data_IF_387717358972
#
_entry.id   IF_387717358972
#
_cell.length_a   1.000
_cell.length_b   1.000
_cell.length_c   1.000
_cell.angle_alpha   90.00
_cell.angle_beta   90.00
_cell.angle_gamma   90.00
#
_symmetry.space_group_name_H-M   'P 1'
#
loop_
_entity.id
_entity.type
_entity.pdbx_description
1 polymer ?
#
# COMPACT_ATOMS: atom_id res chain seq x y z
N UNK A 1 47.09 16.34 4.79
CA UNK A 1 47.17 17.61 6.48
C UNK A 1 47.16 18.84 5.46
N UNK A 2 45.35 18.80 5.66
CA UNK A 2 43.93 19.45 6.48
C UNK A 2 44.42 20.88 6.97
N UNK A 3 43.38 21.10 6.47
CA UNK A 3 42.69 22.80 7.10
C UNK A 3 42.07 23.49 6.00
N UNK A 4 40.81 23.10 5.31
CA UNK A 4 39.87 24.17 4.72
C UNK A 4 38.64 23.31 4.90
N UNK A 5 38.54 22.96 6.28
CA UNK A 5 37.35 21.88 6.37
C UNK A 5 36.21 22.17 7.21
N UNK A 6 36.27 23.42 8.00
CA UNK A 6 36.03 24.63 8.92
C UNK A 6 34.59 25.17 9.05
N UNK A 7 34.24 25.80 8.03
CA UNK A 7 33.78 26.81 8.24
C UNK A 7 32.03 26.79 6.97
N UNK A 8 32.32 26.18 6.35
CA UNK A 8 30.67 25.31 5.51
C UNK A 8 29.84 24.56 6.17
N UNK A 9 30.70 24.18 7.31
CA UNK A 9 29.99 22.59 7.60
C UNK A 9 29.08 23.31 8.82
N UNK A 10 29.09 24.44 9.09
CA UNK A 10 28.51 24.75 10.64
C UNK A 10 26.98 25.56 10.15
N UNK A 11 27.06 25.95 8.80
CA UNK A 11 25.89 26.67 8.73
C UNK A 11 24.99 25.49 8.09
N UNK A 12 25.23 24.17 7.77
CA UNK A 12 24.23 23.21 7.18
C UNK A 12 24.16 22.31 8.94
N UNK A 13 24.28 22.93 9.85
CA UNK A 13 24.03 22.31 11.08
C UNK A 13 22.40 22.37 11.73
N UNK A 14 21.41 23.17 11.06
CA UNK A 14 20.10 23.72 10.92
C UNK A 14 19.27 23.02 9.97
N UNK A 15 20.56 22.31 9.06
CA UNK A 15 20.15 20.97 8.11
C UNK A 15 20.13 19.88 8.70
N UNK A 16 20.60 19.53 10.20
CA UNK A 16 20.34 18.07 11.04
C UNK A 16 18.70 18.02 11.17
N UNK A 17 18.13 19.39 11.02
CA UNK A 17 16.26 19.14 11.40
C UNK A 17 16.08 18.91 9.74
N UNK A 18 16.12 18.94 8.88
CA UNK A 18 16.28 18.81 7.52
C UNK A 18 15.83 17.05 7.26
N UNK A 19 14.72 16.68 7.66
CA UNK A 19 13.17 15.69 7.70
C UNK A 19 13.93 14.37 8.06
N UNK A 20 14.09 14.65 9.79
CA UNK A 20 13.68 13.09 10.31
C UNK A 20 12.40 12.64 10.34
N UNK A 21 11.68 13.50 9.26
CA UNK A 21 9.54 13.29 8.94
C UNK A 21 9.59 13.64 7.55
N UNK A 22 10.34 12.95 6.14
CA UNK A 22 9.71 12.47 5.14
C UNK A 22 8.90 11.24 5.65
N UNK A 23 7.82 11.49 6.03
CA UNK A 23 7.48 11.03 7.43
C UNK A 23 7.08 9.13 6.61
N UNK A 24 8.40 8.23 7.78
CA UNK A 24 8.67 7.03 7.07
C UNK A 24 8.81 6.44 5.97
N UNK A 25 9.45 7.03 5.41
CA UNK A 25 10.86 5.71 4.39
C UNK A 25 10.67 6.26 2.95
N UNK A 26 11.80 6.41 2.15
CA UNK A 26 12.65 7.32 2.36
C UNK A 26 13.23 7.81 1.58
N UNK A 27 12.72 8.96 1.70
CA UNK A 27 13.34 10.38 1.00
C UNK A 27 12.46 11.18 -0.06
N UNK A 28 12.22 12.55 -0.42
CA UNK A 28 11.85 12.93 -1.30
C UNK A 28 12.23 14.35 -0.68
N UNK A 29 13.56 14.99 -0.60
CA UNK A 29 13.89 16.45 0.11
C UNK A 29 13.96 17.41 -0.98
N UNK A 30 12.99 16.93 -2.31
CA UNK A 30 13.08 18.48 -2.92
C UNK A 30 11.81 19.87 -2.70
N UNK A 31 11.33 19.61 -1.48
CA UNK A 31 10.45 20.25 -0.56
C UNK A 31 10.74 21.38 -0.18
N UNK A 32 12.34 21.36 0.21
CA UNK A 32 12.91 22.12 1.13
C UNK A 32 14.01 22.88 0.41
N UNK A 33 14.91 22.21 -0.75
CA UNK A 33 16.32 22.22 -1.25
C UNK A 33 16.42 22.61 -2.69
N UNK A 34 16.61 23.86 -2.94
CA UNK A 34 15.98 23.88 -4.92
C UNK A 34 17.18 23.38 -4.96
N UNK A 35 18.49 22.53 -4.79
CA UNK A 35 19.92 22.70 -5.17
C UNK A 35 20.35 21.08 -5.02
N UNK A 36 19.33 20.25 -4.62
CA UNK A 36 19.92 18.44 -3.99
C UNK A 36 19.70 18.15 -5.48
N UNK A 37 20.68 17.11 -6.11
CA UNK A 37 21.06 16.41 -7.55
C UNK A 37 20.02 14.82 -7.22
N UNK A 38 19.59 14.77 -8.53
CA UNK A 38 18.48 13.75 -8.42
C UNK A 38 19.17 12.30 -8.18
N UNK A 39 18.82 11.53 -7.22
CA UNK A 39 18.79 9.95 -6.99
C UNK A 39 17.44 9.34 -7.89
N UNK A 40 18.01 8.01 -8.09
CA UNK A 40 17.43 7.14 -8.93
C UNK A 40 15.52 6.85 -8.65
N UNK A 41 14.77 7.80 -8.24
CA UNK A 41 14.26 7.64 -7.59
C UNK A 41 12.68 7.17 -8.25
N UNK A 42 12.87 7.37 -9.85
CA UNK A 42 12.31 6.68 -10.62
C UNK A 42 11.83 5.22 -10.59
N UNK A 43 13.56 4.66 -11.03
CA UNK A 43 13.48 3.30 -10.69
C UNK A 43 13.40 2.48 -9.74
N UNK A 44 13.21 2.68 -8.60
CA UNK A 44 13.42 2.67 -6.96
C UNK A 44 11.88 2.22 -6.96
N UNK A 45 10.68 3.22 -7.09
CA UNK A 45 9.77 3.24 -7.08
C UNK A 45 8.76 2.29 -7.80
N UNK A 46 9.21 1.95 -9.23
CA UNK A 46 8.86 0.65 -10.11
C UNK A 46 8.94 -0.67 -9.35
N UNK A 47 10.27 -0.96 -8.64
CA UNK A 47 10.41 -1.98 -8.32
C UNK A 47 9.75 -2.07 -6.85
N UNK A 48 9.49 -0.97 -6.22
CA UNK A 48 8.27 -1.49 -4.96
C UNK A 48 7.10 -1.87 -5.20
N UNK A 49 6.36 -0.98 -6.26
CA UNK A 49 5.20 -1.06 -6.58
C UNK A 49 5.07 -2.63 -7.54
N UNK A 50 6.22 -3.04 -7.99
CA UNK A 50 6.20 -4.94 -8.52
C UNK A 50 6.50 -5.72 -7.72
N UNK A 51 7.37 -5.51 -6.21
CA UNK A 51 7.02 -6.19 -5.28
C UNK A 51 5.53 -6.22 -4.34
N UNK A 52 5.14 -5.06 -4.36
CA UNK A 52 3.81 -4.73 -3.64
C UNK A 52 2.81 -5.87 -4.44
N UNK A 53 3.13 -5.95 -6.14
CA UNK A 53 1.58 -6.25 -6.70
C UNK A 53 2.45 -8.26 -6.48
N UNK A 54 3.81 -8.44 -6.48
CA UNK A 54 3.87 -9.62 -6.42
C UNK A 54 3.92 -10.60 -5.16
N UNK A 55 4.20 -9.33 -4.24
CA UNK A 55 3.67 -9.88 -2.73
C UNK A 55 1.91 -10.36 -2.72
N UNK A 56 1.31 -9.21 -3.64
CA UNK A 56 0.06 -9.45 -3.35
C UNK A 56 -0.98 -10.93 -3.60
N UNK A 57 -0.31 -11.11 -4.85
CA UNK A 57 -0.48 -12.55 -5.51
C UNK A 57 -0.18 -13.76 -4.81
N UNK A 58 0.88 -13.30 -4.55
CA UNK A 58 1.33 -14.83 -3.66
C UNK A 58 -0.20 -14.99 -2.24
N UNK A 59 -0.55 -13.53 -1.67
CA UNK A 59 -1.06 -13.93 -0.46
C UNK A 59 -2.43 -14.16 -1.35
N UNK A 60 -3.07 -13.66 -2.05
CA UNK A 60 -3.97 -14.24 -3.26
C UNK A 60 -3.93 -15.50 -3.53
N UNK A 61 -2.64 -16.18 -3.74
CA UNK A 61 -2.86 -17.40 -4.31
C UNK A 61 -2.90 -18.24 -2.58
N UNK A 62 -2.08 -18.07 -2.10
CA UNK A 62 -2.33 -19.05 -0.41
C UNK A 62 -3.41 -19.03 0.16
N UNK A 63 -4.28 -17.73 -0.12
CA UNK A 63 -5.51 -17.62 0.52
C UNK A 63 -6.54 -18.21 -0.40
N UNK A 64 -6.34 -18.62 -2.15
CA UNK A 64 -6.90 -20.16 -2.89
C UNK A 64 -6.54 -21.30 -2.32
N UNK A 65 -6.13 -21.78 -1.39
CA UNK A 65 -4.98 -22.79 -1.43
C UNK A 65 -6.33 -23.75 0.15
N UNK A 66 -6.62 -24.99 -0.63
CA UNK A 66 -7.32 -25.67 0.61
C UNK A 66 -7.03 -25.42 1.77
N UNK A 67 -5.73 -25.80 1.80
CA UNK A 67 -5.20 -25.73 3.57
C UNK A 67 -5.08 -24.59 4.63
N UNK A 68 -5.54 -23.46 3.71
CA UNK A 68 -5.96 -22.38 4.00
C UNK A 68 -7.01 -22.02 4.18
N UNK A 69 -7.67 -22.51 3.90
CA UNK A 69 -9.61 -22.87 3.93
C UNK A 69 -9.67 -23.83 5.25
N UNK A 70 -9.26 -24.98 4.96
CA UNK A 70 -9.69 -25.80 6.22
C UNK A 70 -8.75 -25.49 7.95
N UNK A 71 -7.58 -25.00 7.60
CA UNK A 71 -6.89 -24.47 8.88
C UNK A 71 -7.93 -23.33 9.51
N UNK A 72 -8.53 -21.98 8.57
CA UNK A 72 -9.27 -21.42 9.11
C UNK A 72 -10.49 -22.05 9.46
N UNK A 73 -11.23 -22.89 9.19
CA UNK A 73 -12.47 -23.85 9.59
C UNK A 73 -11.69 -24.21 11.10
N UNK A 74 -11.31 -24.88 11.21
CA UNK A 74 -10.69 -25.78 12.18
C UNK A 74 -9.98 -25.05 13.57
N UNK A 75 -9.99 -23.37 12.95
CA UNK A 75 -9.77 -22.47 14.05
C UNK A 75 -10.94 -21.87 14.66
N UNK A 76 -11.91 -21.96 13.83
CA UNK A 76 -13.06 -21.04 13.80
C UNK A 76 -14.21 -21.95 13.40
N UNK A 77 -14.51 -23.49 14.86
CA UNK A 77 -15.20 -24.10 14.57
C UNK A 77 -17.01 -24.03 14.50
N UNK A 78 -17.09 -22.64 14.86
CA UNK A 78 -18.37 -21.77 13.83
C UNK A 78 -18.32 -21.88 12.82
N UNK A 79 -18.87 -22.36 11.86
CA UNK A 79 -18.80 -22.68 10.53
C UNK A 79 -19.32 -21.72 10.05
N UNK A 80 -20.42 -20.66 10.49
CA UNK A 80 -21.22 -19.65 9.83
C UNK A 80 -20.88 -18.55 10.14
N UNK A 81 -19.88 -18.16 11.23
CA UNK A 81 -19.40 -16.50 11.38
C UNK A 81 -18.56 -15.88 10.20
N UNK A 82 -17.65 -16.77 10.16
CA UNK A 82 -16.77 -16.36 8.95
C UNK A 82 -17.16 -16.26 7.31
N UNK A 83 -18.08 -17.13 7.51
CA UNK A 83 -18.62 -17.63 6.16
C UNK A 83 -20.04 -16.47 5.97
N UNK A 84 -20.59 -16.34 6.90
CA UNK A 84 -21.59 -14.98 6.80
C UNK A 84 -20.93 -13.84 6.55
N UNK A 85 -19.89 -13.51 7.37
CA UNK A 85 -18.91 -12.62 6.90
C UNK A 85 -18.58 -12.27 5.81
N UNK A 86 -18.00 -13.31 5.19
CA UNK A 86 -17.47 -13.48 3.37
C UNK A 86 -18.28 -13.25 2.86
N UNK A 87 -19.83 -13.63 3.23
CA UNK A 87 -21.02 -13.75 2.40
C UNK A 87 -21.06 -15.35 1.77
N UNK A 88 -19.98 -16.11 1.94
CA UNK A 88 -19.89 -17.36 1.44
C UNK A 88 -20.96 -18.17 0.60
N UNK A 89 -21.75 -18.00 1.94
CA UNK A 89 -23.46 -18.83 1.60
C UNK A 89 -23.14 -20.32 1.85
N UNK A 90 -24.00 -20.89 1.20
CA UNK A 90 -23.94 -22.08 2.30
C UNK A 90 -22.88 -23.58 1.61
N UNK A 91 -22.26 -22.88 0.67
CA UNK A 91 -20.77 -23.84 0.34
C UNK A 91 -19.89 -22.89 0.52
N UNK A 92 -19.46 -22.81 1.81
CA UNK A 92 -18.69 -22.02 2.56
C UNK A 92 -17.20 -22.39 2.07
N UNK A 93 -16.82 -23.73 1.89
CA UNK A 93 -15.29 -24.12 1.75
C UNK A 93 -14.68 -23.48 0.61
N UNK A 94 -15.41 -23.69 -0.82
CA UNK A 94 -14.91 -23.27 -1.89
C UNK A 94 -15.08 -22.07 -1.71
N UNK A 95 -16.32 -21.11 -1.40
CA UNK A 95 -16.86 -19.80 -1.68
C UNK A 95 -16.05 -18.74 -0.86
N UNK A 96 -15.39 -19.55 0.14
CA UNK A 96 -14.24 -18.51 1.20
C UNK A 96 -13.02 -18.10 0.51
N UNK A 97 -12.62 -18.95 0.20
CA UNK A 97 -11.27 -18.58 -1.04
C UNK A 97 -11.62 -17.87 -2.03
N UNK A 98 -12.59 -18.15 -2.54
CA UNK A 98 -12.75 -17.08 -3.99
C UNK A 98 -13.29 -15.85 -3.56
N UNK A 99 -14.26 -15.58 -2.36
CA UNK A 99 -14.95 -14.48 -1.89
C UNK A 99 -13.53 -13.39 -1.38
N UNK A 100 -12.75 -14.07 -0.56
CA UNK A 100 -11.61 -13.49 -0.02
C UNK A 100 -10.52 -12.96 -0.91
N UNK A 101 -10.15 -13.77 -2.19
CA UNK A 101 -9.59 -13.07 -3.33
C UNK A 101 -10.28 -11.88 -3.99
N UNK A 102 -11.26 -11.91 -4.16
CA UNK A 102 -12.10 -11.05 -4.64
C UNK A 102 -11.82 -9.82 -4.03
N UNK A 103 -12.41 -9.85 -2.58
CA UNK A 103 -12.38 -8.56 -1.66
C UNK A 103 -10.82 -7.79 -1.58
N UNK A 104 -9.76 -8.99 -0.94
CA UNK A 104 -8.56 -8.58 -1.65
C UNK A 104 -7.79 -7.45 -2.53
N UNK A 105 -8.28 -8.09 -3.89
CA UNK A 105 -8.38 -8.18 -5.27
C UNK A 105 -8.70 -6.19 -5.33
N UNK A 106 -10.21 -6.17 -4.64
CA UNK A 106 -10.63 -4.84 -4.84
C UNK A 106 -9.76 -4.02 -3.90
N UNK A 107 -9.46 -4.07 -2.65
CA UNK A 107 -8.96 -3.10 -2.09
C UNK A 107 -7.48 -2.94 -2.65
N UNK A 108 -6.98 -3.60 -3.47
CA UNK A 108 -5.23 -3.11 -4.08
C UNK A 108 -5.66 -2.43 -5.40
N UNK A 109 -6.81 -3.17 -6.40
CA UNK A 109 -7.16 -2.27 -7.37
C UNK A 109 -7.64 -0.46 -6.86
N UNK A 110 -8.87 -0.59 -5.85
CA UNK A 110 -8.83 0.68 -5.03
C UNK A 110 -7.79 1.78 -5.07
N UNK A 111 -6.73 0.96 -4.36
CA UNK A 111 -5.63 1.57 -3.76
C UNK A 111 -5.03 1.83 -5.30
N UNK A 112 -4.44 1.37 -6.20
CA UNK A 112 -3.99 2.15 -7.61
C UNK A 112 -4.91 2.81 -7.93
N UNK A 113 -5.88 2.29 -8.16
CA UNK A 113 -7.28 3.85 -8.86
C UNK A 113 -6.92 5.18 -7.96
N UNK A 114 -7.03 5.36 -7.15
CA UNK A 114 -6.68 6.66 -6.02
C UNK A 114 -5.45 6.95 -6.10
N UNK A 115 -4.62 6.37 -6.17
CA UNK A 115 -3.12 6.41 -6.65
C UNK A 115 -2.91 7.43 -8.43
N UNK A 116 -3.80 6.66 -9.18
CA UNK A 116 -3.82 7.24 -10.45
C UNK A 116 -4.38 8.17 -10.34
N UNK A 117 -5.60 8.81 -9.65
CA UNK A 117 -6.56 9.91 -9.22
C UNK A 117 -5.67 10.76 -8.99
N UNK A 118 -4.65 10.61 -8.50
CA UNK A 118 -3.83 11.46 -7.60
C UNK A 118 -3.16 12.05 -8.41
N UNK A 119 -2.37 11.51 -9.06
CA UNK A 119 -1.16 11.23 -10.00
C UNK A 119 -1.48 11.50 -11.90
N UNK A 120 -3.14 12.00 -11.75
CA UNK A 120 -3.11 12.21 -13.32
C UNK A 120 -2.71 13.70 -13.70
N UNK A 121 -2.59 13.67 -15.03
CA UNK A 121 -2.18 14.95 -15.04
C UNK A 121 -0.88 15.75 -15.00
N UNK A 122 0.34 14.87 -14.13
CA UNK A 122 1.10 15.01 -13.67
C UNK A 122 2.59 15.13 -14.79
N UNK A 123 2.44 16.44 -15.26
CA UNK A 123 3.93 16.77 -16.81
C UNK A 123 4.75 17.09 -16.23
N UNK A 124 5.65 17.50 -15.32
CA UNK A 124 6.99 17.80 -14.90
C UNK A 124 7.31 16.80 -13.59
N UNK A 125 8.27 16.14 -13.40
CA UNK A 125 8.94 15.43 -12.26
C UNK A 125 9.13 16.85 -11.14
N UNK A 126 9.16 17.80 -11.10
CA UNK A 126 9.47 18.83 -10.03
C UNK A 126 8.00 19.63 -9.75
N UNK A 127 6.49 18.64 -10.09
CA UNK A 127 5.41 18.78 -9.60
C UNK A 127 5.85 18.42 -7.98
N UNK A 128 4.75 19.01 -6.98
CA UNK A 128 4.59 18.30 -5.83
C UNK A 128 4.03 16.77 -5.95
N UNK A 129 3.33 16.60 -6.96
CA UNK A 129 2.40 15.43 -6.87
C UNK A 129 3.38 14.03 -7.70
N UNK A 130 4.47 14.80 -8.45
CA UNK A 130 5.76 13.65 -8.55
C UNK A 130 6.38 13.03 -7.55
N UNK A 131 6.65 14.58 -6.52
CA UNK A 131 7.23 14.00 -5.34
C UNK A 131 6.49 12.90 -4.44
N UNK A 132 5.10 12.92 -4.39
CA UNK A 132 4.20 12.03 -3.43
C UNK A 132 4.41 10.92 -4.41
N UNK A 133 4.32 10.57 -5.47
CA UNK A 133 3.84 9.56 -6.14
C UNK A 133 5.43 8.36 -6.01
N UNK A 134 6.59 9.14 -5.93
CA UNK A 134 8.27 8.81 -5.81
C UNK A 134 8.22 8.42 -4.41
N UNK A 135 7.77 9.42 -3.37
CA UNK A 135 8.12 9.48 -2.25
C UNK A 135 6.55 8.57 -1.33
N UNK A 136 7.22 9.28 0.29
CA UNK A 136 5.94 8.84 0.92
C UNK A 136 5.33 7.68 1.54
N UNK A 137 6.13 6.68 1.60
CA UNK A 137 5.86 5.02 1.46
C UNK A 137 4.64 4.26 2.51
N UNK A 138 5.46 5.09 3.89
CA UNK A 138 4.45 4.73 4.83
C UNK A 138 3.02 5.13 4.66
N UNK A 139 2.59 5.98 4.22
CA UNK A 139 1.66 6.49 3.99
C UNK A 139 0.69 5.68 2.98
N UNK A 140 1.48 5.35 1.82
CA UNK A 140 0.73 4.41 0.95
C UNK A 140 0.76 3.04 1.21
N UNK A 141 1.64 2.74 2.23
CA UNK A 141 1.31 1.58 2.76
C UNK A 141 0.31 1.46 4.18
N UNK A 142 -0.51 2.19 4.67
CA UNK A 142 -1.37 2.35 5.25
C UNK A 142 -2.64 2.49 4.67
N UNK A 143 -2.88 3.47 3.40
CA UNK A 143 -3.51 3.46 2.46
C UNK A 143 -3.75 2.22 1.63
N UNK A 144 -2.82 1.25 1.51
CA UNK A 144 -3.04 0.26 1.10
C UNK A 144 -3.93 -0.72 2.27
N UNK A 145 -3.22 -0.49 3.03
CA UNK A 145 -4.15 -1.70 4.18
C UNK A 145 -5.35 -1.44 4.79
N UNK A 146 -5.59 0.09 4.98
CA UNK A 146 -6.89 0.34 4.83
C UNK A 146 -8.26 -0.24 3.82
N UNK A 147 -7.50 0.16 3.00
CA UNK A 147 -8.08 0.13 1.10
C UNK A 147 -8.41 -1.62 1.16
N UNK A 148 -7.98 -2.82 1.57
CA UNK A 148 -7.61 -4.29 1.63
C UNK A 148 -8.74 -4.39 3.07
N UNK A 149 -8.44 -4.18 3.99
CA UNK A 149 -9.29 -3.40 5.62
C UNK A 149 -10.77 -3.42 5.09
N UNK A 150 -11.13 -2.38 4.32
CA UNK A 150 -12.29 -1.89 4.32
C UNK A 150 -12.91 -2.54 3.11
N UNK A 151 -12.37 -3.04 2.26
CA UNK A 151 -12.38 -4.22 1.01
C UNK A 151 -13.85 -5.26 1.95
N UNK A 152 -13.05 -6.07 2.88
CA UNK A 152 -13.58 -6.68 4.35
C UNK A 152 -14.64 -6.30 4.70
N UNK A 153 -15.16 -5.04 4.73
CA UNK A 153 -16.27 -4.44 5.06
C UNK A 153 -17.92 -4.27 4.37
N UNK A 154 -17.36 -4.77 3.17
CA UNK A 154 -18.14 -4.78 1.75
C UNK A 154 -19.66 -5.85 1.99
N UNK A 155 -20.66 -5.74 1.71
CA UNK A 155 -21.97 -6.26 2.15
C UNK A 155 -22.11 -7.29 1.20
N UNK A 156 -22.96 -8.06 0.96
CA UNK A 156 -22.93 -8.64 0.18
C UNK A 156 -24.44 -8.59 -0.56
N UNK A 157 -24.55 -8.40 -1.78
CA UNK A 157 -25.53 -7.74 -2.17
C UNK A 157 -27.06 -8.03 -2.00
N UNK A 158 -27.40 -9.80 -1.45
CA UNK A 158 -28.42 -10.44 -1.28
C UNK A 158 -29.07 -9.85 -0.14
N UNK A 159 -27.92 -8.68 0.58
CA UNK A 159 -28.81 -7.69 1.89
C UNK A 159 -29.31 -6.40 1.48
N UNK A 160 -29.04 -6.09 0.03
CA UNK A 160 -29.96 -5.02 -0.42
C UNK A 160 -31.32 -5.66 -1.12
N UNK A 161 -31.52 -6.65 -1.23
CA UNK A 161 -32.36 -6.89 -2.41
C UNK A 161 -33.43 -7.78 -1.00
N UNK A 162 -33.42 -7.76 -0.16
CA UNK A 162 -34.13 -8.22 1.01
C UNK A 162 -34.38 -7.23 2.45
N UNK A 163 -34.93 -5.67 1.75
CA UNK A 163 -36.42 -4.99 2.66
C UNK A 163 -37.27 -4.71 1.65
#
# INVERSE_FOLDING_TARGET
MSRMYGTDYVEGRNCCRTQCGCLCGTASCRFCCRFCPSVFESTSTRLVYIFIIVLSVAVMSLMMSHHMQTAIMEMFPDDNIVCQWLGAGDRCEAALGYMAVYRLGFGIAAFHFIMMLITCGVSSSRDCRAGMHNGMWFYKCLLLLTSCIGAFFIPDPKDWFIS
#
